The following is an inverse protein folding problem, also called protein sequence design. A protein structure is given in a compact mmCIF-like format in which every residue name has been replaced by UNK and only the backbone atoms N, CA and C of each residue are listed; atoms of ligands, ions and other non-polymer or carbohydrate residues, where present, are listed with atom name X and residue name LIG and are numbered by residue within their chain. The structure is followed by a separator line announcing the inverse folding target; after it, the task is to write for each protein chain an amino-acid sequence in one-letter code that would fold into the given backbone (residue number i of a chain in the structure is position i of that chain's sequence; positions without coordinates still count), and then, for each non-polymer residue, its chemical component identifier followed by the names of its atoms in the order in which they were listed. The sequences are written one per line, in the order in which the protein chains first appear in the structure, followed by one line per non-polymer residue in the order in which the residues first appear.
data_IF_539877871253
#
_entry.id   IF_539877871253
#
_cell.length_a   1.000
_cell.length_b   1.000
_cell.length_c   1.000
_cell.angle_alpha   90.00
_cell.angle_beta   90.00
_cell.angle_gamma   90.00
#
_symmetry.space_group_name_H-M   'P 1'
#
loop_
_entity.id
_entity.type
_entity.pdbx_description
1 polymer ?
#
# COMPACT_ATOMS: atom_id res chain seq x y z
N UNK A 1 -37.66 32.43 -41.46
CA UNK A 1 -35.91 31.95 -41.16
C UNK A 1 -36.12 30.41 -40.61
N UNK A 2 -35.05 29.99 -40.88
CA UNK A 2 -34.67 28.71 -39.63
C UNK A 2 -34.51 29.52 -38.27
N UNK A 3 -34.80 28.49 -37.17
CA UNK A 3 -34.71 27.38 -36.84
C UNK A 3 -33.10 26.62 -36.40
N UNK A 4 -33.00 27.57 -35.00
CA UNK A 4 -31.46 26.82 -34.20
C UNK A 4 -32.16 26.26 -33.64
N UNK A 5 -31.61 25.16 -33.80
CA UNK A 5 -31.41 23.75 -33.09
C UNK A 5 -30.37 23.22 -32.41
N UNK A 6 -29.91 23.16 -30.75
CA UNK A 6 -28.51 22.43 -30.33
C UNK A 6 -28.80 21.35 -29.82
N UNK A 7 -28.13 20.57 -30.35
CA UNK A 7 -27.71 19.49 -30.16
C UNK A 7 -26.41 18.84 -29.69
N UNK A 8 -25.94 18.43 -28.90
CA UNK A 8 -24.52 17.93 -28.51
C UNK A 8 -24.19 16.82 -29.29
N UNK A 9 -22.94 16.47 -29.66
CA UNK A 9 -22.20 15.60 -29.91
C UNK A 9 -20.83 15.71 -29.29
N UNK A 10 -20.20 14.15 -28.95
CA UNK A 10 -19.56 13.76 -28.44
C UNK A 10 -18.09 13.78 -29.35
N UNK A 11 -17.07 14.34 -28.68
CA UNK A 11 -15.88 14.14 -29.56
C UNK A 11 -15.26 12.45 -29.63
N UNK A 12 -15.58 12.15 -31.12
CA UNK A 12 -14.41 10.50 -31.42
C UNK A 12 -13.23 11.13 -31.57
N UNK A 13 -12.50 9.94 -30.98
CA UNK A 13 -11.21 9.90 -30.85
C UNK A 13 -10.13 9.41 -31.73
N UNK A 14 -9.54 9.99 -32.74
CA UNK A 14 -8.78 9.07 -33.65
C UNK A 14 -7.17 9.79 -33.78
N UNK A 15 -6.23 8.70 -33.91
CA UNK A 15 -5.05 8.43 -34.50
C UNK A 15 -3.94 9.55 -34.10
N UNK A 16 -2.70 8.78 -33.67
CA UNK A 16 -1.67 9.24 -34.36
C UNK A 16 -0.55 7.76 -34.20
N UNK A 17 0.24 7.99 -35.24
CA UNK A 17 1.29 6.72 -35.35
C UNK A 17 2.34 7.34 -35.40
N UNK A 18 4.00 7.09 -34.54
CA UNK A 18 4.73 7.41 -35.13
C UNK A 18 6.25 6.95 -34.65
N UNK A 19 7.06 6.78 -34.76
CA UNK A 19 8.18 5.50 -35.42
C UNK A 19 9.26 5.51 -34.11
N UNK A 20 9.71 4.46 -33.61
CA UNK A 20 11.26 4.71 -32.95
C UNK A 20 12.84 6.05 -33.17
N UNK A 21 12.70 5.34 -31.92
CA UNK A 21 14.58 5.27 -31.68
C UNK A 21 15.04 6.23 -30.33
N UNK A 22 15.90 5.03 -29.96
CA UNK A 22 16.94 5.28 -28.92
C UNK A 22 17.76 4.24 -28.36
N UNK A 23 19.10 4.77 -27.76
CA UNK A 23 19.75 3.31 -27.59
C UNK A 23 20.60 3.83 -26.24
N UNK A 24 20.59 3.52 -25.33
CA UNK A 24 21.96 3.05 -24.02
C UNK A 24 21.81 1.86 -23.53
N UNK A 25 22.22 0.80 -22.73
CA UNK A 25 23.50 0.99 -22.67
C UNK A 25 24.63 1.20 -21.28
N UNK A 26 24.29 0.24 -20.57
CA UNK A 26 25.06 -0.41 -19.31
C UNK A 26 23.96 -1.87 -18.69
N UNK A 27 24.83 -2.91 -18.15
CA UNK A 27 26.56 -3.45 -18.08
C UNK A 27 26.84 -3.30 -17.03
N UNK A 28 26.14 -3.56 -15.87
CA UNK A 28 26.47 -4.32 -14.15
C UNK A 28 26.20 -5.56 -13.78
N UNK A 29 26.70 -6.70 -13.71
CA UNK A 29 27.55 -6.88 -12.46
C UNK A 29 26.68 -6.60 -11.08
N UNK A 30 26.74 -8.02 -9.72
CA UNK A 30 26.61 -9.03 -10.06
C UNK A 30 26.05 -9.84 -8.91
N UNK A 31 25.71 -11.53 -8.63
CA UNK A 31 25.92 -12.08 -7.78
C UNK A 31 24.96 -12.07 -6.37
N UNK A 32 24.50 -12.85 -5.92
CA UNK A 32 24.10 -14.37 -5.98
C UNK A 32 23.12 -14.73 -5.18
N UNK A 33 22.40 -16.10 -4.92
CA UNK A 33 23.17 -17.87 -4.77
C UNK A 33 22.01 -18.60 -3.99
N UNK A 34 22.14 -19.81 -4.70
CA UNK A 34 21.53 -20.44 -4.39
C UNK A 34 19.89 -21.03 -4.79
N UNK A 35 19.51 -22.30 -5.23
CA UNK A 35 19.88 -23.60 -4.57
C UNK A 35 19.21 -24.85 -5.46
N UNK A 36 19.37 -26.06 -5.56
CA UNK A 36 20.90 -26.52 -6.38
C UNK A 36 20.12 -28.08 -7.14
N UNK A 37 20.74 -28.08 -7.86
CA UNK A 37 21.15 -29.32 -8.31
C UNK A 37 20.74 -30.80 -8.58
N UNK A 38 19.41 -30.93 -9.19
CA UNK A 38 19.13 -32.01 -9.89
C UNK A 38 20.32 -32.45 -10.62
N UNK A 39 21.53 -33.79 -10.27
CA UNK A 39 22.46 -34.55 -11.10
C UNK A 39 22.48 -35.70 -11.59
N UNK A 40 21.30 -35.93 -12.53
CA UNK A 40 21.47 -36.75 -13.77
C UNK A 40 22.61 -36.79 -14.42
N UNK A 41 23.53 -38.06 -14.11
CA UNK A 41 24.78 -38.06 -14.39
C UNK A 41 25.12 -39.44 -15.31
N UNK A 42 24.47 -39.21 -16.59
CA UNK A 42 24.51 -40.23 -18.06
C UNK A 42 25.61 -40.06 -18.64
N UNK A 43 26.43 -40.91 -19.37
CA UNK A 43 27.09 -41.38 -20.87
C UNK A 43 28.75 -40.54 -20.31
N UNK A 44 29.71 -41.18 -20.23
CA UNK A 44 30.96 -41.07 -21.05
C UNK A 44 31.81 -42.71 -20.38
N UNK A 45 31.60 -43.33 -21.59
CA UNK A 45 32.32 -44.59 -21.93
C UNK A 45 32.85 -44.27 -22.90
N UNK A 46 34.00 -44.69 -23.33
CA UNK A 46 34.77 -44.36 -24.92
C UNK A 46 36.11 -45.26 -24.75
N UNK A 47 36.01 -45.82 -25.98
CA UNK A 47 37.57 -47.25 -26.34
C UNK A 47 37.43 -48.40 -25.44
N UNK A 48 37.88 -49.62 -26.05
CA UNK A 48 38.54 -49.56 -27.36
C UNK A 48 37.60 -50.86 -28.44
N UNK A 49 37.66 -50.79 -29.49
CA UNK A 49 37.11 -51.93 -30.48
C UNK A 49 38.46 -52.33 -30.82
N UNK A 50 38.52 -53.53 -30.85
CA UNK A 50 39.16 -54.55 -32.23
C UNK A 50 38.24 -55.94 -31.85
N UNK A 51 38.30 -56.60 -33.18
CA UNK A 51 37.95 -57.26 -34.24
C UNK A 51 38.14 -58.41 -34.60
N UNK A 52 37.87 -59.78 -35.30
CA UNK A 52 38.41 -60.62 -35.92
C UNK A 52 39.56 -61.70 -34.91
N UNK A 53 39.54 -62.69 -35.34
CA UNK A 53 38.95 -63.61 -36.40
C UNK A 53 39.45 -65.05 -35.65
N UNK A 54 38.63 -65.97 -36.00
CA UNK A 54 37.88 -66.77 -36.92
C UNK A 54 37.18 -68.27 -36.51
N UNK A 55 36.41 -69.15 -37.70
CA UNK A 55 36.15 -70.33 -37.26
C UNK A 55 36.78 -71.37 -37.12
N UNK A 56 36.87 -72.66 -36.09
CA UNK A 56 36.60 -73.82 -37.35
C UNK A 56 35.43 -74.60 -36.39
N UNK A 57 35.29 -75.87 -37.00
CA UNK A 57 34.37 -77.03 -37.00
C UNK A 57 35.21 -78.04 -36.79
N UNK A 58 34.17 -79.39 -36.54
CA UNK A 58 34.58 -80.56 -36.14
C UNK A 58 34.65 -80.83 -34.22
N UNK A 59 34.32 -82.00 -33.80
CA UNK A 59 33.90 -83.57 -34.51
C UNK A 59 35.42 -84.23 -34.52
N UNK A 60 34.82 -85.74 -34.85
CA UNK A 60 36.14 -86.48 -34.70
C UNK A 60 36.73 -87.28 -33.48
N UNK A 61 36.05 -88.36 -33.14
CA UNK A 61 36.95 -89.48 -31.79
C UNK A 61 37.85 -90.65 -32.53
N UNK A 62 38.51 -90.84 -31.39
CA UNK A 62 39.33 -92.40 -31.30
C UNK A 62 40.59 -92.43 -31.50
N UNK A 63 41.42 -92.95 -30.53
CA UNK A 63 42.66 -93.90 -31.39
C UNK A 63 44.15 -92.91 -30.79
N UNK A 64 44.49 -92.76 -29.67
CA UNK A 64 45.88 -93.46 -29.49
C UNK A 64 47.03 -93.11 -29.53
N UNK A 65 47.67 -92.83 -29.58
CA UNK A 65 49.21 -93.47 -29.37
C UNK A 65 49.46 -93.16 -27.85
N UNK A 66 50.68 -94.38 -27.79
CA UNK A 66 51.34 -94.28 -26.66
C UNK A 66 52.91 -93.23 -26.53
N UNK A 67 53.45 -92.53 -25.26
CA UNK A 67 54.40 -92.14 -25.30
C UNK A 67 54.80 -91.68 -23.99
N UNK A 68 55.65 -92.56 -23.57
CA UNK A 68 56.62 -93.05 -22.28
C UNK A 68 56.90 -91.92 -22.00
N UNK A 69 56.51 -90.41 -21.15
CA UNK A 69 57.57 -89.95 -20.50
C UNK A 69 57.57 -90.05 -19.10
N UNK A 70 58.48 -91.02 -18.62
CA UNK A 70 58.65 -91.14 -16.86
C UNK A 70 58.68 -90.02 -15.92
N UNK A 71 57.65 -90.97 -14.80
CA UNK A 71 57.78 -90.02 -14.07
C UNK A 71 58.96 -89.53 -13.31
N UNK A 72 59.14 -88.10 -13.20
CA UNK A 72 60.70 -87.34 -13.08
C UNK A 72 60.55 -87.47 -11.28
N UNK A 73 60.99 -88.28 -10.30
CA UNK A 73 60.91 -88.50 -8.78
C UNK A 73 61.37 -87.91 -8.68
N UNK A 74 61.37 -86.73 -8.28
CA UNK A 74 61.90 -85.49 -7.83
C UNK A 74 60.93 -85.09 -6.77
N UNK A 75 60.79 -85.31 -5.59
CA UNK A 75 61.78 -85.71 -4.78
C UNK A 75 62.96 -85.19 -4.43
N UNK A 76 62.97 -83.53 -4.87
CA UNK A 76 63.81 -82.37 -3.95
C UNK A 76 62.62 -82.78 -3.11
N UNK A 77 63.72 -82.85 -1.67
CA UNK A 77 63.18 -82.96 -0.36
C UNK A 77 62.28 -80.93 -0.54
N UNK A 78 61.54 -80.87 0.32
CA UNK A 78 61.04 -80.03 0.88
C UNK A 78 62.03 -79.18 1.18
N UNK A 79 62.62 -78.39 0.47
CA UNK A 79 63.77 -77.51 1.80
C UNK A 79 62.86 -76.90 2.84
N UNK A 80 63.41 -76.55 4.01
CA UNK A 80 63.14 -76.05 5.60
C UNK A 80 62.21 -74.66 4.94
N UNK A 81 62.97 -73.65 4.03
CA UNK A 81 62.50 -72.52 3.39
C UNK A 81 60.57 -72.77 2.90
N UNK A 82 60.56 -73.89 2.10
CA UNK A 82 59.26 -74.49 1.22
C UNK A 82 58.01 -75.15 2.38
N UNK A 83 58.83 -76.01 3.67
CA UNK A 83 57.80 -75.95 4.97
C UNK A 83 57.55 -75.06 6.22
N UNK A 84 58.14 -73.96 6.12
CA UNK A 84 58.48 -72.57 6.40
C UNK A 84 57.15 -71.59 5.79
N UNK A 85 57.38 -71.56 4.62
CA UNK A 85 56.15 -71.10 3.35
C UNK A 85 55.27 -71.68 3.51
N UNK A 86 54.55 -72.55 3.81
CA UNK A 86 53.37 -73.40 4.07
C UNK A 86 52.63 -73.12 5.33
N UNK A 87 53.74 -73.03 6.66
CA UNK A 87 53.11 -72.82 7.79
C UNK A 87 53.20 -71.37 7.91
N UNK A 88 53.53 -70.25 7.27
CA UNK A 88 53.12 -68.91 6.72
C UNK A 88 52.12 -68.52 6.17
N UNK A 89 51.92 -69.28 5.44
CA UNK A 89 50.40 -69.40 4.61
C UNK A 89 49.33 -69.76 5.47
N UNK A 90 49.55 -70.60 6.36
CA UNK A 90 48.80 -71.28 7.69
C UNK A 90 47.96 -70.09 8.76
N UNK A 91 49.71 -69.46 9.14
CA UNK A 91 49.63 -68.13 9.94
C UNK A 91 48.78 -67.12 9.00
N UNK A 92 49.16 -66.84 7.95
CA UNK A 92 47.91 -65.72 7.34
C UNK A 92 46.77 -66.16 7.35
N UNK A 93 46.64 -66.77 7.15
CA UNK A 93 44.89 -67.95 6.71
C UNK A 93 44.16 -67.63 7.97
N UNK A 94 44.91 -68.23 8.93
CA UNK A 94 44.40 -67.80 10.41
C UNK A 94 44.40 -65.92 10.98
N UNK A 95 44.93 -65.14 10.99
CA UNK A 95 45.26 -63.79 10.94
C UNK A 95 44.10 -63.29 10.27
N UNK A 96 43.99 -64.02 8.86
CA UNK A 96 42.73 -63.59 8.29
C UNK A 96 41.28 -63.81 8.94
N UNK A 97 41.17 -64.87 9.44
CA UNK A 97 39.62 -65.42 9.98
C UNK A 97 39.52 -64.94 11.59
N UNK A 98 41.03 -64.63 12.01
CA UNK A 98 40.84 -64.14 13.38
C UNK A 98 40.10 -62.57 12.64
N UNK A 99 40.52 -61.72 11.90
CA UNK A 99 40.67 -60.52 11.46
C UNK A 99 38.68 -60.56 11.25
N UNK A 100 38.31 -61.04 10.34
CA UNK A 100 37.00 -61.43 9.84
C UNK A 100 36.04 -61.37 11.40
N UNK A 101 36.46 -62.11 12.15
CA UNK A 101 35.63 -62.60 13.76
C UNK A 101 35.86 -61.45 14.46
N UNK A 102 37.05 -60.71 14.50
CA UNK A 102 37.24 -58.90 14.89
C UNK A 102 36.48 -58.01 14.33
N UNK A 103 36.41 -58.02 12.86
CA UNK A 103 35.63 -57.35 12.36
C UNK A 103 33.70 -57.82 12.76
N UNK A 104 33.40 -58.86 12.73
CA UNK A 104 32.10 -59.32 13.07
C UNK A 104 31.75 -58.72 14.40
N UNK A 105 32.91 -59.44 15.82
CA UNK A 105 32.78 -58.38 16.78
C UNK A 105 32.36 -56.87 17.21
N UNK A 106 33.34 -55.98 15.85
CA UNK A 106 32.48 -54.75 16.09
C UNK A 106 31.66 -54.17 15.34
N UNK A 107 31.24 -54.60 14.91
CA UNK A 107 30.21 -54.83 14.10
C UNK A 107 28.78 -54.61 14.67
N UNK A 108 28.86 -55.61 15.79
CA UNK A 108 27.92 -56.50 16.70
C UNK A 108 27.89 -55.91 17.77
N UNK A 109 29.18 -54.76 18.12
CA UNK A 109 29.36 -53.99 19.15
C UNK A 109 28.87 -52.64 18.67
N UNK A 110 28.85 -52.27 17.46
CA UNK A 110 28.56 -50.77 17.03
C UNK A 110 27.15 -50.61 16.93
N UNK A 111 26.61 -52.02 16.53
CA UNK A 111 25.36 -52.13 16.14
C UNK A 111 24.09 -51.79 17.95
N UNK A 112 25.22 -52.80 18.76
CA UNK A 112 24.39 -52.82 20.18
C UNK A 112 24.72 -51.20 20.91
N UNK A 113 25.63 -50.52 20.21
CA UNK A 113 25.78 -49.11 20.86
C UNK A 113 25.10 -48.08 19.90
N UNK A 114 24.96 -48.62 18.58
CA UNK A 114 24.00 -47.59 18.33
C UNK A 114 22.59 -47.73 18.65
N UNK A 115 21.64 -48.96 18.62
CA UNK A 115 21.38 -48.79 19.25
C UNK A 115 20.27 -48.51 20.80
N UNK A 116 21.39 -48.42 21.57
CA UNK A 116 21.53 -47.89 22.74
C UNK A 116 21.14 -46.39 22.08
N UNK A 117 22.44 -45.95 21.86
CA UNK A 117 22.40 -44.27 21.78
C UNK A 117 20.97 -43.89 20.72
N UNK A 118 20.48 -44.56 20.16
CA UNK A 118 18.88 -44.51 19.00
C UNK A 118 18.08 -44.24 20.38
N UNK A 119 17.65 -45.48 21.13
CA UNK A 119 16.95 -45.33 22.13
C UNK A 119 17.06 -44.65 23.32
N UNK A 120 18.09 -43.99 23.79
CA UNK A 120 18.32 -42.84 24.79
C UNK A 120 18.19 -41.63 24.32
N UNK A 121 18.20 -41.57 23.04
CA UNK A 121 17.87 -40.12 22.17
C UNK A 121 16.85 -39.89 21.79
N UNK A 122 15.42 -41.03 22.00
CA UNK A 122 14.53 -41.37 21.50
C UNK A 122 13.66 -40.62 22.72
N UNK A 123 13.93 -41.71 23.91
CA UNK A 123 13.69 -40.72 25.33
C UNK A 123 13.97 -39.07 25.61
N UNK A 124 14.70 -38.91 24.97
CA UNK A 124 14.96 -37.35 25.08
C UNK A 124 14.25 -36.55 23.87
N UNK A 125 13.88 -36.96 22.55
CA UNK A 125 13.52 -36.38 21.16
C UNK A 125 12.48 -35.35 21.89
N UNK A 126 10.92 -36.52 22.36
CA UNK A 126 9.79 -36.22 23.09
C UNK A 126 9.98 -34.47 24.11
N UNK A 127 10.85 -34.82 24.69
CA UNK A 127 11.28 -33.58 25.54
C UNK A 127 11.75 -32.40 24.75
N UNK A 128 12.77 -32.83 23.94
CA UNK A 128 13.49 -31.32 23.45
C UNK A 128 12.45 -31.14 22.12
N UNK A 129 11.56 -31.77 21.88
CA UNK A 129 10.79 -31.34 20.62
C UNK A 129 9.75 -30.37 21.07
N UNK A 130 8.87 -31.11 22.42
CA UNK A 130 7.99 -29.90 23.08
C UNK A 130 8.72 -29.05 23.91
N UNK A 131 9.90 -28.75 24.38
CA UNK A 131 10.37 -27.32 24.54
C UNK A 131 10.85 -26.62 23.33
N UNK A 132 11.18 -27.13 22.28
CA UNK A 132 11.56 -26.54 21.22
C UNK A 132 10.19 -25.98 20.74
N UNK A 133 8.87 -26.38 20.18
CA UNK A 133 7.75 -26.13 20.17
C UNK A 133 7.16 -25.11 21.35
N UNK A 134 7.48 -25.16 22.19
CA UNK A 134 6.86 -24.46 22.62
C UNK A 134 7.45 -22.78 22.95
N UNK A 135 8.89 -23.11 22.82
CA UNK A 135 10.02 -21.98 22.42
C UNK A 135 9.49 -21.04 21.35
N UNK A 136 8.97 -22.10 20.00
CA UNK A 136 8.58 -21.52 18.56
C UNK A 136 6.96 -20.62 18.90
N UNK A 137 6.33 -20.93 19.80
CA UNK A 137 4.57 -21.08 19.79
C UNK A 137 5.02 -19.66 20.75
N UNK A 138 5.88 -19.68 21.59
CA UNK A 138 6.18 -18.26 22.43
C UNK A 138 6.71 -16.94 21.86
N UNK A 139 7.58 -17.08 20.22
CA UNK A 139 8.41 -16.35 19.68
C UNK A 139 7.13 -16.13 18.56
N UNK A 140 6.32 -16.91 17.75
CA UNK A 140 5.36 -16.92 17.44
C UNK A 140 4.45 -15.79 17.84
N UNK A 141 3.81 -15.57 18.92
CA UNK A 141 2.50 -15.53 19.88
C UNK A 141 3.01 -13.75 20.01
N UNK A 142 4.94 -13.74 20.62
CA UNK A 142 5.32 -12.09 20.75
C UNK A 142 5.30 -11.98 19.32
N UNK A 143 5.44 -12.35 17.99
CA UNK A 143 5.36 -11.65 17.16
C UNK A 143 4.07 -11.22 16.65
N UNK A 144 2.83 -12.40 16.46
CA UNK A 144 1.81 -11.59 16.17
C UNK A 144 1.12 -10.89 17.69
N UNK A 145 1.85 -11.25 18.78
CA UNK A 145 0.98 -9.64 19.52
C UNK A 145 1.73 -8.15 19.05
N UNK A 146 2.83 -8.53 18.49
CA UNK A 146 3.43 -6.87 18.10
C UNK A 146 2.92 -6.57 16.65
N UNK A 147 2.59 -7.56 15.87
CA UNK A 147 2.15 -7.27 14.67
C UNK A 147 0.61 -6.88 14.88
N UNK A 148 -0.29 -7.33 15.58
CA UNK A 148 -1.32 -7.06 15.89
C UNK A 148 -1.90 -5.77 16.62
N UNK A 149 -0.58 -5.38 17.40
CA UNK A 149 -0.63 -3.51 18.37
C UNK A 149 -0.11 -2.83 17.39
N UNK A 150 0.80 -2.62 16.12
CA UNK A 150 1.10 -2.21 15.19
C UNK A 150 -0.01 -1.79 14.34
N UNK A 151 -0.66 -3.06 13.77
CA UNK A 151 -2.28 -2.60 13.29
C UNK A 151 -3.22 -1.91 13.87
N UNK A 152 -3.25 -2.53 15.39
CA UNK A 152 -4.42 -1.71 15.88
C UNK A 152 -3.84 -0.18 15.97
N UNK A 153 -3.12 0.37 16.34
CA UNK A 153 -2.05 1.84 16.69
C UNK A 153 -2.60 2.32 15.12
N UNK A 154 -2.10 1.69 14.12
CA UNK A 154 -2.09 2.33 12.77
C UNK A 154 -4.00 2.05 11.95
N UNK A 155 -4.92 1.69 12.94
CA UNK A 155 -6.35 1.79 12.45
C UNK A 155 -6.70 2.92 13.45
N UNK A 156 -5.66 3.13 14.65
CA UNK A 156 -6.40 4.44 15.61
C UNK A 156 -5.92 5.78 14.96
N UNK A 157 -4.35 6.21 14.33
CA UNK A 157 -3.87 6.49 13.92
C UNK A 157 -4.85 7.40 12.65
N UNK A 158 -5.53 6.18 11.72
CA UNK A 158 -5.85 6.21 10.41
C UNK A 158 -7.61 6.76 11.08
N UNK A 159 -8.00 7.00 12.20
CA UNK A 159 -9.25 7.12 12.53
C UNK A 159 -9.13 8.55 13.14
N UNK A 160 -7.52 8.90 14.27
CA UNK A 160 -7.50 10.39 14.54
C UNK A 160 -7.44 11.55 13.24
N UNK A 161 -6.66 11.09 12.35
CA UNK A 161 -6.76 11.65 10.88
C UNK A 161 -7.74 12.02 10.38
N UNK A 162 -8.48 10.87 10.51
CA UNK A 162 -9.87 10.85 9.74
C UNK A 162 -10.73 12.34 10.40
N UNK A 163 -10.91 11.88 12.26
CA UNK A 163 -11.46 13.12 12.86
C UNK A 163 -11.11 14.16 12.72
N UNK A 164 -9.58 14.34 12.52
CA UNK A 164 -8.93 15.45 12.70
C UNK A 164 -9.17 16.59 10.84
N UNK A 165 -9.63 15.58 10.25
CA UNK A 165 -9.66 16.34 8.93
C UNK A 165 -11.70 16.76 9.04
N UNK A 166 -11.94 15.64 9.46
CA UNK A 166 -13.46 16.18 9.68
C UNK A 166 -13.58 17.73 10.88
N UNK A 167 -12.92 17.70 12.37
CA UNK A 167 -12.75 18.83 12.44
C UNK A 167 -12.49 20.13 11.87
N UNK A 168 -11.22 19.70 10.96
CA UNK A 168 -10.64 20.59 10.50
C UNK A 168 -11.77 21.33 9.20
N UNK A 169 -12.84 20.59 8.42
CA UNK A 169 -13.80 20.76 7.66
C UNK A 169 -15.22 21.30 8.73
N UNK A 170 -15.00 21.00 9.52
CA UNK A 170 -16.00 21.54 10.30
C UNK A 170 -16.38 22.87 10.66
N UNK A 171 -14.67 22.98 11.22
CA UNK A 171 -14.57 24.19 11.68
C UNK A 171 -14.10 25.23 10.42
N UNK A 172 -13.58 25.25 8.91
CA UNK A 172 -13.79 25.66 8.13
C UNK A 172 -15.48 26.52 7.13
N UNK A 173 -16.52 25.21 7.38
CA UNK A 173 -17.85 25.61 7.59
C UNK A 173 -18.11 26.38 8.39
N UNK A 174 -17.87 26.59 9.54
CA UNK A 174 -18.50 27.64 10.79
C UNK A 174 -17.99 29.30 10.54
N UNK A 175 -16.69 28.65 10.16
CA UNK A 175 -15.61 30.01 9.42
C UNK A 175 -16.51 30.90 8.42
N UNK A 176 -17.13 30.25 7.32
CA UNK A 176 -17.58 30.18 6.01
C UNK A 176 -19.26 30.85 6.02
N UNK A 177 -19.55 30.28 7.61
CA UNK A 177 -21.30 30.21 8.14
C UNK A 177 -21.09 31.78 8.88
N UNK A 178 -20.00 31.83 9.42
CA UNK A 178 -20.35 33.69 10.34
C UNK A 178 -19.81 34.85 9.17
N UNK A 179 -19.05 34.42 8.16
CA UNK A 179 -18.81 35.22 7.04
C UNK A 179 -20.26 35.44 6.73
N UNK A 180 -20.74 34.39 6.34
CA UNK A 180 -21.94 34.59 5.05
C UNK A 180 -23.15 34.95 6.27
N UNK A 181 -23.14 35.16 7.61
CA UNK A 181 -24.27 35.36 8.73
C UNK A 181 -23.83 37.03 9.35
N UNK A 182 -22.15 37.60 9.10
CA UNK A 182 -21.64 38.60 8.84
C UNK A 182 -22.47 39.81 7.87
N UNK A 183 -22.19 39.14 6.68
CA UNK A 183 -22.79 39.59 5.02
C UNK A 183 -23.78 39.60 4.90
N UNK A 184 -24.84 38.90 5.56
CA UNK A 184 -25.95 39.14 5.64
C UNK A 184 -26.41 40.31 6.86
N UNK A 185 -26.15 40.83 7.40
CA UNK A 185 -26.26 41.31 8.67
C UNK A 185 -25.76 43.24 8.18
N UNK A 186 -24.94 43.47 7.45
CA UNK A 186 -24.56 44.20 6.66
C UNK A 186 -25.43 44.42 5.91
N UNK A 187 -25.78 43.82 5.24
CA UNK A 187 -26.42 43.89 3.77
C UNK A 187 -28.23 44.22 4.28
N UNK A 188 -28.50 43.60 5.88
CA UNK A 188 -29.91 44.15 6.57
C UNK A 188 -29.52 45.11 6.79
N UNK A 189 -28.60 45.77 7.47
CA UNK A 189 -28.64 46.91 8.32
C UNK A 189 -28.33 47.99 7.17
N UNK A 190 -27.84 47.59 6.03
CA UNK A 190 -27.90 48.92 4.73
C UNK A 190 -29.36 49.20 4.64
N UNK A 191 -30.31 48.10 4.05
CA UNK A 191 -31.27 48.06 3.83
C UNK A 191 -32.07 48.47 4.57
N UNK A 192 -32.20 48.09 6.41
CA UNK A 192 -33.09 48.84 6.80
C UNK A 192 -32.65 50.39 7.33
N UNK A 193 -31.23 51.21 6.94
CA UNK A 193 -31.13 52.44 6.82
C UNK A 193 -31.68 53.14 5.55
N UNK A 194 -31.26 52.37 4.60
CA UNK A 194 -32.32 53.06 3.33
C UNK A 194 -33.53 52.76 3.27
N UNK A 195 -34.23 52.21 4.18
CA UNK A 195 -35.88 52.60 4.54
C UNK A 195 -36.15 53.42 5.35
N UNK A 196 -35.27 53.57 6.38
CA UNK A 196 -35.53 54.64 7.45
C UNK A 196 -35.17 56.16 6.89
N UNK A 197 -33.96 56.06 6.09
CA UNK A 197 -33.82 57.84 5.40
C UNK A 197 -34.47 57.58 3.94
N UNK A 198 -35.58 56.46 3.73
CA UNK A 198 -36.98 56.88 2.71
C UNK A 198 -38.08 57.57 3.77
N UNK A 199 -38.41 56.53 4.54
CA UNK A 199 -39.58 57.60 5.77
C UNK A 199 -39.25 58.36 6.46
N UNK A 200 -37.83 58.75 6.86
CA UNK A 200 -37.25 60.45 7.05
C UNK A 200 -37.87 61.43 6.20
N UNK A 201 -37.58 60.93 4.65
CA UNK A 201 -37.91 61.59 3.35
C UNK A 201 -39.98 62.03 3.38
N UNK A 202 -40.30 61.08 3.45
CA UNK A 202 -41.98 60.72 3.17
C UNK A 202 -42.48 61.72 4.60
N UNK A 203 -41.73 61.59 5.68
CA UNK A 203 -41.68 62.49 6.99
C UNK A 203 -41.83 63.83 6.65
N UNK A 204 -40.35 64.09 6.33
CA UNK A 204 -40.42 65.33 6.07
C UNK A 204 -41.30 66.12 4.48
N UNK A 205 -41.74 65.43 3.74
CA UNK A 205 -42.82 65.91 2.67
C UNK A 205 -43.50 66.34 3.28
N UNK A 206 -44.09 65.64 4.02
CA UNK A 206 -45.64 65.72 4.92
C UNK A 206 -45.22 66.90 6.18
N UNK A 207 -44.67 67.03 6.54
CA UNK A 207 -44.10 68.07 7.34
C UNK A 207 -44.60 69.44 6.98
N UNK A 208 -43.56 69.44 5.63
CA UNK A 208 -43.24 70.48 4.77
C UNK A 208 -44.44 70.64 3.49
N UNK A 209 -45.42 70.15 3.41
CA UNK A 209 -47.06 70.22 3.27
C UNK A 209 -48.19 70.82 4.11
N UNK A 210 -47.75 70.02 5.55
CA UNK A 210 -48.44 70.26 6.57
C UNK A 210 -48.62 72.07 6.71
N UNK A 211 -47.13 72.34 6.68
CA UNK A 211 -46.59 73.51 6.74
C UNK A 211 -47.51 74.86 6.07
N UNK A 212 -47.36 73.99 4.19
CA UNK A 212 -47.17 74.86 3.35
C UNK A 212 -49.17 74.99 3.70
N UNK A 213 -50.14 74.12 4.11
CA UNK A 213 -51.32 74.17 4.02
C UNK A 213 -51.28 75.22 5.44
N UNK A 214 -50.79 75.46 6.84
CA UNK A 214 -50.86 76.23 7.58
C UNK A 214 -50.62 77.72 6.93
N UNK A 215 -49.63 77.80 5.81
CA UNK A 215 -49.47 79.20 5.66
C UNK A 215 -50.31 79.47 4.75
N UNK A 216 -50.88 78.58 3.60
CA UNK A 216 -52.08 79.47 2.95
C UNK A 216 -53.40 79.08 3.74
N UNK A 217 -53.59 78.75 4.92
CA UNK A 217 -54.72 78.98 5.70
C UNK A 217 -54.74 80.24 6.32
N UNK A 218 -52.95 80.99 6.68
CA UNK A 218 -52.66 81.72 7.40
C UNK A 218 -53.52 83.03 6.05
N UNK A 219 -52.54 83.09 4.77
CA UNK A 219 -52.78 83.97 3.99
C UNK A 219 -54.13 84.22 3.54
N UNK A 220 -54.97 82.92 3.29
CA UNK A 220 -56.57 83.23 3.11
C UNK A 220 -57.67 84.12 3.97
N UNK A 221 -56.71 84.25 5.49
CA UNK A 221 -57.17 84.75 6.36
C UNK A 221 -56.82 85.93 6.43
N UNK A 222 -55.48 86.45 6.37
CA UNK A 222 -55.08 88.08 6.10
C UNK A 222 -56.00 88.28 4.70
N UNK A 223 -55.59 87.75 3.75
CA UNK A 223 -56.63 88.60 2.80
C UNK A 223 -57.89 89.08 2.90
N UNK A 224 -58.97 87.44 3.66
CA UNK A 224 -60.16 88.20 4.16
C UNK A 224 -60.34 88.96 5.34
N UNK A 225 -59.30 89.47 6.09
CA UNK A 225 -59.53 90.11 6.71
C UNK A 225 -59.05 91.89 6.34
N UNK A 226 -58.02 91.77 5.12
CA UNK A 226 -57.65 93.21 4.68
C UNK A 226 -59.18 93.00 3.51
N UNK A 227 -59.62 92.19 2.96
CA UNK A 227 -61.14 92.57 2.35
C UNK A 227 -62.26 92.51 3.21
N UNK A 228 -62.32 92.63 4.61
CA UNK A 228 -63.09 93.32 5.71
C UNK A 228 -62.83 95.04 5.77
N UNK A 229 -61.38 95.00 6.11
CA UNK A 229 -61.08 96.03 6.15
C UNK A 229 -61.65 97.19 5.19
N UNK A 230 -61.11 96.60 4.03
CA UNK A 230 -61.61 97.53 2.63
C UNK A 230 -62.81 97.80 2.51
N UNK A 231 -63.93 96.62 2.53
CA UNK A 231 -65.56 96.52 2.48
C UNK A 231 -66.01 97.28 3.63
N UNK A 232 -65.01 98.20 4.60
CA UNK A 232 -65.38 98.93 6.08
C UNK A 232 -66.38 97.86 6.74
N UNK A 233 -66.40 96.29 6.80
CA UNK A 233 -67.33 95.57 7.62
C UNK A 233 -67.08 95.50 8.95
N UNK A 234 -67.70 95.54 10.00
CA UNK A 234 -67.80 95.61 11.35
C UNK A 234 -66.75 96.61 11.53
N UNK A 235 -67.26 98.08 11.42
CA UNK A 235 -66.61 99.65 11.24
C UNK A 235 -65.35 99.69 11.65
N UNK A 236 -64.32 98.81 10.42
CA UNK A 236 -63.13 98.62 10.30
C UNK A 236 -62.02 99.26 9.70
N UNK A 237 -63.17 100.55 8.83
CA UNK A 237 -62.64 101.57 8.15
C UNK A 237 -62.34 102.50 8.88
N UNK A 238 -61.08 103.20 9.31
CA UNK A 238 -60.81 104.06 10.17
C UNK A 238 -61.20 105.67 10.10
N UNK A 239 -62.09 106.28 10.64
CA UNK A 239 -62.97 107.88 10.20
C UNK A 239 -61.71 108.64 9.96
N UNK A 240 -61.36 109.03 9.16
CA UNK A 240 -60.46 110.06 8.72
C UNK A 240 -61.70 111.60 8.59
N UNK A 241 -61.12 112.04 9.72
CA UNK A 241 -61.56 113.77 10.58
C UNK A 241 -60.55 114.64 9.62
N UNK A 242 -61.25 114.59 8.30
CA UNK A 242 -60.90 115.53 7.43
C UNK A 242 -61.23 117.40 8.15
N UNK A 243 -59.65 118.03 8.71
CA UNK A 243 -60.72 119.55 8.68
C UNK A 243 -60.38 120.18 7.62
N UNK A 244 -61.35 120.73 7.09
CA UNK A 244 -61.54 121.26 6.15
C UNK A 244 -61.20 122.78 6.41
N UNK A 245 -60.12 123.43 5.87
CA UNK A 245 -59.42 124.77 6.37
C UNK A 245 -60.77 125.99 5.45
N UNK A 246 -61.07 126.68 6.17
CA UNK A 246 -61.91 127.94 5.19
C UNK A 246 -60.99 128.22 4.11
N UNK A 247 -61.79 128.20 2.70
CA UNK A 247 -61.18 129.35 1.70
C UNK A 247 -61.03 130.65 2.17
N UNK A 248 -60.00 131.05 1.95
CA UNK A 248 -59.84 132.92 1.71
C UNK A 248 -60.03 133.43 0.44
N UNK A 249 -60.83 134.62 0.48
CA UNK A 249 -60.92 135.40 -0.30
C UNK A 249 -59.93 135.89 -1.03
#
# INVERSE_FOLDING_TARGET
MGRSRSRSRSPKKHKSKHRKRSKSRSSSHHHRSSYDKYRERSSKSRKRSISESSDSSSDGSNSGSRHHHKKSSRSRKLTEVERLAEMERQRRQKEAEQKMIEEEAAKRIELLVKKRVEEELEKRKDEIETEVQRRVEAAKKQMEQEMMLELEKRREQAREEERRREEEELKKRQELENILAENNRKIEEAQRKLAEDRLAIIEEQRKMDEERQKMRKEQEKRIKEEQKMILGKNNSRPKLSFSLKPGVS
#
